data_IF_180157133716
#
_entry.id   IF_180157133716
#
_cell.length_a   1.000
_cell.length_b   1.000
_cell.length_c   1.000
_cell.angle_alpha   90.00
_cell.angle_beta   90.00
_cell.angle_gamma   90.00
#
_symmetry.space_group_name_H-M   'P 1'
#
loop_
_entity.id
_entity.type
_entity.pdbx_description
1 polymer ?
#
# COMPACT_ATOMS: atom_id res chain seq x y z
N UNK A 1 80.30 -5.62 29.47
CA UNK A 1 81.31 -5.75 28.51
C UNK A 1 81.02 -5.04 27.26
N UNK A 2 82.06 -3.68 26.72
CA UNK A 2 82.98 -4.22 26.26
C UNK A 2 82.69 -4.61 24.42
N UNK A 3 82.71 -3.44 23.30
CA UNK A 3 84.09 -2.92 23.10
C UNK A 3 83.69 -2.11 22.06
N UNK A 4 84.41 -1.50 21.69
CA UNK A 4 85.20 -0.61 20.70
C UNK A 4 84.71 -0.19 19.44
N UNK A 5 85.21 0.45 18.54
CA UNK A 5 86.30 1.45 18.33
C UNK A 5 85.60 2.29 16.98
N UNK A 6 86.59 3.40 16.75
CA UNK A 6 85.76 4.54 15.69
C UNK A 6 86.96 3.50 14.49
N UNK A 7 86.90 4.55 13.34
CA UNK A 7 87.59 4.75 12.30
C UNK A 7 87.14 5.60 11.03
N UNK A 8 87.72 6.39 11.01
CA UNK A 8 87.93 8.13 9.92
C UNK A 8 88.39 7.59 8.60
N UNK A 9 88.12 7.92 7.54
CA UNK A 9 88.70 8.70 6.91
C UNK A 9 87.73 9.51 5.53
N UNK A 10 88.27 10.30 5.52
CA UNK A 10 87.81 11.71 4.68
C UNK A 10 88.78 11.41 3.70
N UNK A 11 88.89 11.14 2.54
CA UNK A 11 89.21 12.49 1.00
C UNK A 11 89.20 12.25 -0.12
N UNK A 12 88.80 13.74 -0.80
CA UNK A 12 89.05 13.33 -1.96
C UNK A 12 87.65 13.99 -2.95
N UNK A 13 87.34 15.21 -2.54
CA UNK A 13 86.81 16.43 -3.93
C UNK A 13 88.10 16.82 -4.69
N UNK A 14 88.07 17.01 -6.21
CA UNK A 14 89.09 17.53 -6.80
C UNK A 14 87.78 17.54 -8.19
N UNK A 15 87.63 18.85 -8.17
CA UNK A 15 87.54 19.38 -9.73
C UNK A 15 86.79 18.91 -10.66
N UNK A 16 85.41 19.26 -10.60
CA UNK A 16 84.51 19.95 -11.79
C UNK A 16 83.68 21.16 -11.31
N UNK A 17 84.59 22.35 -11.39
CA UNK A 17 84.19 23.02 -11.77
C UNK A 17 84.37 23.51 -13.30
N UNK A 18 83.71 23.14 -14.13
CA UNK A 18 83.44 24.88 -14.72
C UNK A 18 82.39 24.67 -16.09
N UNK A 19 81.61 23.54 -16.41
CA UNK A 19 81.13 23.00 -17.57
C UNK A 19 79.75 23.09 -16.42
N UNK A 20 79.17 23.16 -15.58
CA UNK A 20 77.50 23.00 -14.70
C UNK A 20 77.25 24.33 -14.94
N UNK A 21 78.01 25.77 -15.18
CA UNK A 21 77.40 26.69 -14.99
C UNK A 21 76.41 27.22 -16.15
N UNK A 22 76.84 26.40 -17.21
CA UNK A 22 75.52 26.88 -18.58
C UNK A 22 74.29 25.98 -18.52
N UNK A 23 74.47 24.83 -18.09
CA UNK A 23 73.16 24.11 -18.07
C UNK A 23 72.17 24.14 -16.23
N UNK A 24 72.64 24.92 -15.86
CA UNK A 24 71.97 25.17 -15.17
C UNK A 24 70.91 26.68 -14.54
N UNK A 25 71.39 27.67 -15.79
CA UNK A 25 70.28 28.42 -15.98
C UNK A 25 69.00 27.53 -16.99
N UNK A 26 69.17 26.81 -17.71
CA UNK A 26 68.23 26.92 -18.25
C UNK A 26 67.30 25.72 -17.56
N UNK A 27 67.52 25.04 -16.48
CA UNK A 27 66.99 24.21 -15.60
C UNK A 27 66.31 25.13 -14.44
N UNK A 28 66.84 26.29 -13.99
CA UNK A 28 66.24 27.05 -13.17
C UNK A 28 65.03 27.68 -14.12
N UNK A 29 64.83 28.00 -15.03
CA UNK A 29 63.95 28.49 -16.07
C UNK A 29 62.63 27.49 -16.43
N UNK A 30 62.77 26.04 -16.36
CA UNK A 30 61.96 25.02 -16.50
C UNK A 30 61.29 24.64 -15.22
N UNK A 31 61.55 24.96 -14.05
CA UNK A 31 61.41 24.79 -12.45
C UNK A 31 60.26 25.64 -11.98
N UNK A 32 60.35 26.70 -12.82
CA UNK A 32 59.66 27.86 -12.48
C UNK A 32 58.01 28.15 -13.35
N UNK A 33 57.89 27.09 -14.18
CA UNK A 33 56.99 27.02 -15.19
C UNK A 33 55.80 25.79 -14.24
N UNK A 34 56.55 25.23 -13.21
CA UNK A 34 55.54 24.01 -12.67
C UNK A 34 54.64 24.36 -11.16
N UNK A 35 54.58 25.57 -10.86
CA UNK A 35 53.67 26.40 -9.67
C UNK A 35 52.61 26.54 -10.40
N UNK A 36 52.46 26.51 -11.67
CA UNK A 36 50.84 27.61 -11.50
C UNK A 36 49.68 26.47 -12.18
N UNK A 37 50.21 25.18 -11.76
CA UNK A 37 49.34 23.96 -12.30
C UNK A 37 47.93 23.95 -11.64
N UNK A 38 48.00 24.18 -10.00
CA UNK A 38 46.92 24.15 -8.95
C UNK A 38 46.06 25.08 -9.40
N UNK A 39 45.54 24.77 -10.78
CA UNK A 39 44.24 25.92 -11.25
C UNK A 39 43.16 25.40 -9.86
N UNK A 40 42.77 26.09 -9.08
CA UNK A 40 41.91 26.25 -8.12
C UNK A 40 40.50 25.54 -8.72
N UNK A 41 40.48 24.24 -8.45
CA UNK A 41 38.80 23.40 -8.49
C UNK A 41 38.19 23.66 -7.24
N UNK A 42 37.42 24.74 -7.61
CA UNK A 42 36.90 24.98 -6.24
C UNK A 42 35.81 23.65 -5.95
N UNK A 43 35.97 22.99 -4.60
CA UNK A 43 35.21 21.48 -4.28
C UNK A 43 34.05 21.33 -4.73
N UNK A 44 33.37 21.04 -5.11
CA UNK A 44 32.29 20.96 -5.97
C UNK A 44 30.89 20.34 -4.67
N UNK A 45 30.16 21.05 -4.63
CA UNK A 45 29.00 20.86 -3.50
C UNK A 45 28.79 19.59 -3.50
N UNK A 46 28.52 18.78 -2.32
CA UNK A 46 28.29 17.12 -1.94
C UNK A 46 26.63 17.24 -2.72
N UNK A 47 25.70 17.98 -2.26
CA UNK A 47 24.59 18.23 -2.45
C UNK A 47 24.49 18.00 -3.82
N UNK A 48 25.40 18.42 -5.44
CA UNK A 48 24.93 18.91 -6.39
C UNK A 48 25.33 17.54 -6.99
N UNK A 49 26.48 16.53 -6.36
CA UNK A 49 26.30 15.47 -7.01
C UNK A 49 25.77 14.61 -6.44
N UNK A 50 24.70 14.52 -5.05
CA UNK A 50 23.61 13.78 -5.08
C UNK A 50 22.34 13.99 -5.61
N UNK A 51 22.25 15.85 -6.46
CA UNK A 51 21.09 16.03 -6.78
C UNK A 51 21.46 15.30 -8.02
N UNK A 52 22.46 15.16 -8.99
CA UNK A 52 23.12 14.43 -10.06
C UNK A 52 22.20 12.69 -9.86
N UNK A 53 22.23 11.65 -8.87
CA UNK A 53 22.29 10.84 -8.62
C UNK A 53 21.23 10.72 -8.53
N UNK A 54 20.23 11.18 -7.92
CA UNK A 54 18.70 11.90 -7.56
C UNK A 54 18.24 11.95 -9.24
N UNK A 55 18.83 12.79 -9.85
CA UNK A 55 17.57 12.60 -11.36
C UNK A 55 17.57 11.69 -12.00
N UNK A 56 19.00 10.78 -11.70
CA UNK A 56 19.53 9.69 -12.62
C UNK A 56 18.52 8.15 -11.83
N UNK A 57 17.70 8.40 -10.91
CA UNK A 57 17.00 7.33 -9.81
C UNK A 57 15.97 7.06 -11.22
N UNK A 58 15.45 5.76 -10.84
CA UNK A 58 14.35 4.87 -11.13
C UNK A 58 12.90 5.88 -10.64
N UNK A 59 13.27 6.02 -9.69
CA UNK A 59 12.09 7.11 -8.79
C UNK A 59 11.89 8.19 -9.54
N UNK A 60 13.06 8.77 -9.71
CA UNK A 60 13.00 10.23 -10.88
C UNK A 60 12.48 9.89 -12.31
N UNK A 61 12.74 8.57 -12.80
CA UNK A 61 12.07 8.08 -14.03
C UNK A 61 10.43 8.24 -13.48
N UNK A 62 10.38 7.30 -13.02
CA UNK A 62 8.70 7.70 -12.56
C UNK A 62 8.20 9.14 -11.89
N UNK A 63 9.01 9.48 -11.19
CA UNK A 63 8.43 11.15 -11.55
C UNK A 63 8.47 12.13 -12.75
N UNK A 64 9.00 11.87 -13.43
CA UNK A 64 8.94 12.63 -15.08
C UNK A 64 7.80 12.21 -15.31
N UNK A 65 7.51 10.65 -15.18
CA UNK A 65 5.71 10.68 -16.05
C UNK A 65 4.65 11.13 -15.47
N UNK A 66 4.55 10.66 -13.98
CA UNK A 66 3.24 10.75 -13.07
C UNK A 66 3.66 12.41 -12.42
N UNK A 67 4.69 12.66 -12.00
CA UNK A 67 4.45 14.10 -11.66
C UNK A 67 5.51 15.65 -12.20
N UNK A 68 5.15 15.42 -13.65
CA UNK A 68 5.98 16.11 -14.86
C UNK A 68 6.10 16.95 -14.38
N UNK A 69 5.57 18.51 -13.93
CA UNK A 69 5.71 19.79 -13.29
C UNK A 69 6.57 19.87 -12.40
N UNK A 70 6.78 18.64 -10.90
CA UNK A 70 7.46 19.21 -9.81
C UNK A 70 8.73 18.77 -10.05
N UNK A 71 8.90 17.66 -11.17
CA UNK A 71 10.35 16.80 -11.89
C UNK A 71 10.87 17.73 -12.81
N UNK A 72 10.16 18.83 -13.54
CA UNK A 72 10.75 19.55 -14.06
C UNK A 72 11.52 20.95 -13.39
N UNK A 73 11.10 21.47 -12.69
CA UNK A 73 11.06 22.14 -11.67
C UNK A 73 12.31 22.27 -10.57
N UNK A 74 12.52 20.81 -10.22
CA UNK A 74 13.58 19.93 -9.36
C UNK A 74 14.80 19.68 -10.91
N UNK A 75 14.64 19.49 -11.79
CA UNK A 75 15.79 19.70 -12.90
C UNK A 75 15.94 21.17 -13.52
N UNK A 76 15.20 21.77 -12.84
CA UNK A 76 15.65 23.49 -13.45
C UNK A 76 16.62 23.90 -12.38
N UNK A 77 15.95 23.89 -10.95
CA UNK A 77 17.25 24.27 -9.89
C UNK A 77 18.55 22.94 -9.99
N UNK A 78 18.34 22.00 -10.46
CA UNK A 78 19.65 21.17 -10.97
C UNK A 78 20.28 22.01 -11.50
N UNK A 79 20.21 22.30 -12.74
CA UNK A 79 20.83 23.00 -13.55
C UNK A 79 21.24 24.16 -13.17
N UNK A 80 20.64 25.61 -12.61
CA UNK A 80 21.13 26.59 -12.20
C UNK A 80 21.59 25.96 -10.56
N UNK A 81 21.86 25.34 -9.77
CA UNK A 81 22.93 25.04 -9.20
C UNK A 81 23.97 24.43 -10.06
N UNK A 82 24.45 23.96 -10.89
CA UNK A 82 25.63 23.36 -11.45
C UNK A 82 26.24 25.13 -12.18
N UNK A 83 25.22 25.72 -12.87
CA UNK A 83 25.58 27.25 -13.34
C UNK A 83 26.14 28.25 -12.57
N UNK A 84 25.70 28.32 -11.37
CA UNK A 84 26.60 28.63 -9.70
C UNK A 84 27.46 28.10 -9.89
N UNK A 85 28.06 27.15 -9.63
CA UNK A 85 29.09 25.83 -9.47
C UNK A 85 29.94 26.89 -10.75
N UNK A 86 29.44 26.49 -11.35
CA UNK A 86 30.35 27.33 -12.91
C UNK A 86 31.23 28.64 -12.93
N UNK A 87 30.25 29.43 -12.39
CA UNK A 87 30.40 30.83 -11.92
C UNK A 87 31.28 31.33 -10.99
N UNK A 88 31.41 30.45 -10.25
CA UNK A 88 32.18 30.05 -9.04
C UNK A 88 31.51 30.83 -7.82
N UNK A 89 30.60 31.00 -7.60
CA UNK A 89 28.99 30.68 -6.49
C UNK A 89 29.18 29.38 -5.50
N UNK A 90 30.19 28.57 -4.64
CA UNK A 90 29.87 27.79 -4.25
C UNK A 90 28.63 27.89 -3.25
N UNK A 91 28.16 28.35 -2.61
CA UNK A 91 27.30 29.02 -1.66
C UNK A 91 25.80 29.14 -2.29
N UNK A 92 25.55 29.64 -3.09
CA UNK A 92 24.44 29.09 -4.35
C UNK A 92 24.35 28.48 -4.95
N UNK A 93 25.53 27.79 -5.36
CA UNK A 93 25.28 26.32 -6.05
C UNK A 93 24.73 25.30 -4.91
N UNK A 94 25.36 25.07 -3.56
CA UNK A 94 24.99 24.24 -2.35
C UNK A 94 23.22 24.65 -2.08
N UNK A 95 22.69 25.96 -2.10
CA UNK A 95 21.48 26.47 -1.54
C UNK A 95 20.61 25.77 -2.71
N UNK A 96 20.94 25.70 -3.75
CA UNK A 96 20.19 25.47 -5.15
C UNK A 96 20.52 23.86 -5.53
N UNK A 97 21.45 23.47 -4.93
CA UNK A 97 21.36 22.07 -5.07
C UNK A 97 20.52 21.07 -4.14
N UNK A 98 20.19 21.61 -3.11
CA UNK A 98 19.88 21.49 -1.74
C UNK A 98 18.08 21.30 -2.12
N UNK A 99 17.57 22.44 -3.00
CA UNK A 99 16.57 22.92 -3.08
C UNK A 99 15.78 21.65 -4.26
N UNK A 100 16.88 21.37 -5.38
CA UNK A 100 16.53 20.56 -6.51
C UNK A 100 16.40 19.09 -5.65
N UNK A 101 17.31 18.82 -4.70
CA UNK A 101 17.03 17.68 -3.81
C UNK A 101 15.19 17.67 -3.06
N UNK A 102 15.33 18.30 -2.58
CA UNK A 102 14.04 18.33 -2.11
C UNK A 102 12.68 18.69 -2.52
N UNK A 103 12.84 19.41 -4.26
CA UNK A 103 11.53 19.13 -5.20
C UNK A 103 11.83 17.91 -5.43
N UNK A 104 12.97 17.11 -6.02
CA UNK A 104 13.52 15.48 -6.66
C UNK A 104 11.87 14.89 -5.56
N UNK A 105 12.45 15.09 -3.75
CA UNK A 105 11.87 13.87 -3.02
C UNK A 105 10.31 14.63 -2.94
N UNK A 106 10.35 15.96 -3.22
CA UNK A 106 7.99 16.12 -3.38
C UNK A 106 8.14 15.36 -4.90
N UNK A 107 8.53 15.28 -6.04
CA UNK A 107 7.86 14.74 -6.96
C UNK A 107 7.84 13.41 -6.76
N UNK A 108 8.87 12.50 -6.39
CA UNK A 108 8.54 11.21 -6.06
C UNK A 108 7.64 10.82 -5.47
N UNK A 109 6.93 11.87 -3.59
CA UNK A 109 6.08 11.56 -3.32
C UNK A 109 4.68 11.39 -3.84
N UNK A 110 4.87 12.94 -5.12
CA UNK A 110 3.24 12.98 -5.70
C UNK A 110 3.26 11.91 -6.46
N UNK A 111 4.38 11.14 -7.28
CA UNK A 111 4.44 10.29 -8.40
C UNK A 111 3.48 8.90 -7.49
N UNK A 112 4.09 8.54 -6.17
CA UNK A 112 3.64 7.22 -5.52
C UNK A 112 2.04 8.00 -5.25
N UNK A 113 1.80 8.81 -4.74
CA UNK A 113 0.54 9.53 -4.63
C UNK A 113 -0.41 8.78 -6.00
N UNK A 114 -0.10 9.39 -6.94
CA UNK A 114 -0.40 9.52 -8.30
C UNK A 114 -0.61 7.80 -8.56
N UNK A 115 0.16 7.03 -8.65
CA UNK A 115 0.21 5.94 -9.03
C UNK A 115 -0.62 4.55 -7.80
N UNK A 116 -0.84 5.54 -6.20
CA UNK A 116 -1.60 4.99 -5.28
C UNK A 116 -3.10 4.79 -6.18
N UNK A 117 -3.26 6.17 -6.09
CA UNK A 117 -4.73 6.58 -6.80
C UNK A 117 -5.18 5.76 -8.00
N UNK A 118 -4.31 5.26 -9.40
CA UNK A 118 -4.55 4.92 -10.45
C UNK A 118 -5.12 2.83 -9.74
N UNK A 119 -3.60 2.73 -8.57
CA UNK A 119 -4.08 1.18 -8.60
C UNK A 119 -5.76 1.05 -7.51
N UNK A 120 -5.68 1.93 -7.07
CA UNK A 120 -7.04 2.20 -5.96
C UNK A 120 -8.08 2.23 -7.22
N UNK A 121 -7.98 3.48 -8.22
CA UNK A 121 -9.09 3.40 -9.10
C UNK A 121 -9.35 1.54 -9.72
N UNK A 122 -8.26 0.99 -10.33
CA UNK A 122 -8.38 -0.24 -10.68
C UNK A 122 -8.94 -1.67 -10.07
N UNK A 123 -8.53 -1.29 -8.89
CA UNK A 123 -9.19 -1.99 -7.72
C UNK A 123 -10.88 -1.74 -7.15
N UNK A 124 -11.72 -0.99 -7.51
CA UNK A 124 -12.32 -0.62 -7.49
C UNK A 124 -13.35 -1.24 -8.46
N UNK A 125 -13.61 -1.27 -9.52
CA UNK A 125 -14.02 -2.09 -10.49
C UNK A 125 -14.38 -4.26 -10.28
N UNK A 126 -13.43 -4.77 -9.84
CA UNK A 126 -13.61 -5.54 -9.42
C UNK A 126 -14.27 -5.91 -8.06
N UNK A 127 -14.29 -4.91 -7.27
CA UNK A 127 -14.95 -4.82 -6.25
C UNK A 127 -16.39 -4.72 -5.87
N UNK A 128 -16.27 -3.46 -6.93
CA UNK A 128 -18.33 -3.18 -7.46
C UNK A 128 -18.83 -4.72 -8.31
N UNK A 129 -17.80 -5.18 -8.81
CA UNK A 129 -18.46 -6.59 -9.54
C UNK A 129 -18.39 -7.65 -8.82
N UNK A 130 -17.75 -7.75 -8.20
CA UNK A 130 -18.07 -8.99 -7.24
C UNK A 130 -19.01 -8.65 -5.89
N UNK A 131 -19.46 -7.32 -5.84
CA UNK A 131 -20.39 -7.28 -4.47
C UNK A 131 -21.46 -7.68 -5.13
N UNK A 132 -21.82 -7.10 -6.10
CA UNK A 132 -22.89 -7.19 -7.74
C UNK A 132 -23.67 -8.36 -7.43
N UNK A 133 -22.23 -9.38 -7.87
CA UNK A 133 -22.49 -11.21 -7.97
C UNK A 133 -23.10 -11.65 -6.57
N UNK A 134 -22.33 -11.13 -5.53
CA UNK A 134 -22.81 -11.73 -4.27
C UNK A 134 -24.27 -10.77 -3.60
N UNK A 135 -24.30 -9.62 -3.86
CA UNK A 135 -25.77 -9.61 -3.44
C UNK A 135 -26.99 -10.19 -4.71
N UNK A 136 -26.73 -10.49 -5.92
CA UNK A 136 -27.78 -11.75 -6.84
C UNK A 136 -27.47 -12.64 -6.20
N UNK A 137 -26.66 -13.40 -5.37
CA UNK A 137 -26.41 -14.67 -5.10
C UNK A 137 -26.93 -14.76 -3.78
N UNK A 138 -27.20 -13.92 -3.42
CA UNK A 138 -27.79 -13.68 -2.02
C UNK A 138 -29.50 -13.50 -1.81
N UNK A 139 -29.79 -12.67 -3.11
CA UNK A 139 -31.16 -12.73 -3.22
C UNK A 139 -31.75 -14.31 -4.08
N UNK A 140 -30.93 -14.83 -4.92
CA UNK A 140 -31.22 -15.84 -4.76
C UNK A 140 -30.93 -17.33 -4.04
N UNK A 141 -30.17 -16.96 -3.16
CA UNK A 141 -30.44 -17.89 -2.21
C UNK A 141 -31.65 -18.09 -1.09
N UNK A 142 -32.50 -16.83 -0.65
CA UNK A 142 -33.27 -16.13 -0.03
C UNK A 142 -34.04 -16.49 -0.62
N UNK A 143 -34.57 -16.56 -2.33
CA UNK A 143 -35.71 -16.98 -3.08
C UNK A 143 -35.84 -18.56 -2.88
N UNK A 144 -34.60 -19.10 -2.76
CA UNK A 144 -34.92 -20.83 -2.80
C UNK A 144 -34.96 -21.23 -1.70
N UNK A 145 -34.76 -20.36 -0.17
CA UNK A 145 -34.98 -20.84 0.98
C UNK A 145 -36.87 -20.43 0.93
N UNK A 146 -37.21 -19.46 0.80
CA UNK A 146 -38.75 -19.26 0.59
C UNK A 146 -39.24 -20.66 0.14
N UNK A 147 -39.07 -20.93 -1.78
CA UNK A 147 -39.41 -21.73 -2.27
C UNK A 147 -39.25 -23.14 -1.50
N UNK A 148 -38.38 -23.18 -1.23
CA UNK A 148 -38.25 -24.37 0.12
C UNK A 148 -39.42 -24.32 1.68
N UNK A 149 -39.38 -23.35 1.96
CA UNK A 149 -40.28 -23.53 3.38
C UNK A 149 -41.64 -23.42 3.02
N UNK A 150 -42.32 -22.91 1.69
CA UNK A 150 -43.78 -22.97 1.17
C UNK A 150 -43.35 -24.66 0.56
N UNK A 151 -43.00 -25.12 0.09
CA UNK A 151 -42.87 -26.60 -0.24
C UNK A 151 -43.09 -27.86 0.59
N UNK A 152 -42.16 -26.93 2.23
CA UNK A 152 -42.57 -27.85 3.34
C UNK A 152 -43.73 -27.95 4.06
N UNK A 153 -44.14 -26.74 4.09
CA UNK A 153 -45.59 -25.99 4.30
C UNK A 153 -47.06 -26.85 3.56
N UNK A 154 -46.55 -27.05 1.90
CA UNK A 154 -47.60 -27.27 1.47
C UNK A 154 -47.78 -29.01 1.75
N UNK A 155 -46.30 -29.83 1.65
CA UNK A 155 -46.53 -31.56 2.02
C UNK A 155 -47.02 -31.71 3.46
N UNK A 156 -46.37 -30.59 4.57
CA UNK A 156 -47.30 -30.91 5.81
C UNK A 156 -48.69 -30.61 5.92
N UNK A 157 -49.18 -29.77 5.44
CA UNK A 157 -50.62 -29.54 5.00
C UNK A 157 -51.25 -30.42 4.38
N UNK A 158 -50.53 -30.88 3.04
CA UNK A 158 -50.83 -32.29 2.09
C UNK A 158 -51.21 -33.40 3.15
N UNK A 159 -50.02 -33.97 4.28
CA UNK A 159 -50.00 -35.19 4.99
C UNK A 159 -51.39 -34.91 6.07
N UNK A 160 -51.06 -33.26 6.59
CA UNK A 160 -52.23 -33.41 7.56
C UNK A 160 -53.96 -33.59 6.92
N UNK A 161 -53.96 -33.43 5.45
CA UNK A 161 -55.09 -33.12 4.80
C UNK A 161 -55.37 -34.77 4.41
N UNK A 162 -55.06 -35.87 4.67
CA UNK A 162 -55.12 -36.69 4.05
C UNK A 162 -56.32 -37.65 5.39
N UNK A 163 -57.33 -37.81 4.71
CA UNK A 163 -58.61 -38.52 5.47
C UNK A 163 -58.21 -39.54 6.40
N UNK A 164 -58.41 -39.95 7.55
CA UNK A 164 -58.52 -40.70 8.47
C UNK A 164 -59.29 -42.04 7.74
N UNK A 165 -58.04 -43.13 7.97
CA UNK A 165 -59.15 -43.94 7.14
C UNK A 165 -60.03 -44.51 7.66
N UNK A 166 -61.33 -44.64 7.44
CA UNK A 166 -62.68 -44.99 8.36
C UNK A 166 -61.92 -45.83 8.94
N UNK A 167 -62.26 -46.69 10.09
CA UNK A 167 -62.04 -48.34 10.84
C UNK A 167 -63.22 -48.79 10.45
N UNK A 168 -62.77 -49.94 9.34
CA UNK A 168 -63.41 -50.72 8.83
C UNK A 168 -64.12 -51.39 9.68
N UNK A 169 -65.25 -52.05 9.58
CA UNK A 169 -65.89 -53.14 10.75
C UNK A 169 -65.50 -54.11 11.51
N UNK A 170 -64.42 -54.07 11.06
CA UNK A 170 -62.89 -54.96 11.77
C UNK A 170 -62.43 -54.24 13.06
N UNK A 171 -62.52 -53.30 13.20
CA UNK A 171 -61.75 -52.02 14.02
C UNK A 171 -62.62 -51.75 15.41
N UNK A 172 -61.60 -52.51 16.56
CA UNK A 172 -61.66 -52.98 18.09
C UNK A 172 -62.29 -51.86 18.62
N UNK A 173 -63.82 -52.61 19.02
CA UNK A 173 -65.41 -51.74 19.58
C UNK A 173 -64.50 -50.95 20.78
N UNK A 174 -63.93 -51.53 21.50
CA UNK A 174 -63.37 -50.81 22.75
C UNK A 174 -61.90 -49.64 22.45
N UNK A 175 -61.53 -49.20 21.18
CA UNK A 175 -60.91 -48.30 20.13
C UNK A 175 -61.65 -47.18 20.04
N UNK A 176 -62.86 -47.71 19.18
CA UNK A 176 -63.44 -47.01 18.74
C UNK A 176 -64.25 -46.07 20.21
N UNK A 177 -64.67 -46.35 21.06
CA UNK A 177 -65.32 -45.73 22.57
C UNK A 177 -64.71 -44.94 22.89
N UNK A 178 -62.78 -45.32 23.24
CA UNK A 178 -61.98 -44.63 23.57
C UNK A 178 -62.05 -43.00 22.58
N UNK A 179 -61.81 -43.49 21.47
CA UNK A 179 -61.59 -42.67 20.12
C UNK A 179 -62.96 -41.35 20.39
N UNK A 180 -64.01 -41.89 21.07
CA UNK A 180 -65.07 -40.95 20.95
C UNK A 180 -65.41 -39.76 22.53
N UNK A 181 -64.61 -40.62 23.59
CA UNK A 181 -64.21 -39.98 24.77
C UNK A 181 -63.23 -39.01 24.41
N UNK A 182 -62.35 -39.34 23.81
CA UNK A 182 -61.63 -38.42 23.66
C UNK A 182 -61.34 -37.03 22.71
N UNK A 183 -62.40 -37.58 21.79
CA UNK A 183 -63.22 -36.26 21.06
C UNK A 183 -64.01 -35.40 21.72
N UNK A 184 -64.23 -36.28 22.91
CA UNK A 184 -65.79 -35.19 23.76
C UNK A 184 -64.82 -34.42 24.92
N UNK A 185 -63.81 -35.01 24.78
CA UNK A 185 -62.96 -34.01 26.11
C UNK A 185 -62.31 -33.00 24.95
N UNK A 186 -61.65 -33.39 24.00
CA UNK A 186 -60.99 -32.38 22.92
C UNK A 186 -61.90 -30.92 22.83
N UNK A 187 -63.28 -31.74 22.50
CA UNK A 187 -64.38 -30.68 22.25
C UNK A 187 -64.67 -29.88 23.32
N UNK A 188 -64.74 -30.00 24.89
CA UNK A 188 -65.13 -30.12 25.67
C UNK A 188 -63.71 -28.29 26.62
N UNK A 189 -62.53 -28.98 26.39
CA UNK A 189 -61.17 -27.93 26.68
C UNK A 189 -61.27 -27.04 25.40
N UNK A 190 -61.83 -27.41 24.15
CA UNK A 190 -61.56 -26.38 23.38
C UNK A 190 -62.60 -25.20 23.36
N UNK A 191 -64.12 -25.42 23.94
CA UNK A 191 -65.13 -24.43 24.14
C UNK A 191 -64.49 -23.60 25.91
N UNK A 192 -63.85 -24.41 26.48
CA UNK A 192 -62.87 -23.85 27.76
C UNK A 192 -62.04 -22.70 27.20
N UNK A 193 -60.94 -23.14 26.20
CA UNK A 193 -59.91 -22.08 25.70
C UNK A 193 -60.52 -20.92 25.17
N UNK A 194 -61.75 -21.28 24.34
CA UNK A 194 -62.62 -20.18 23.89
C UNK A 194 -63.05 -18.86 25.01
N UNK A 195 -63.68 -19.97 26.18
CA UNK A 195 -64.43 -19.09 26.92
C UNK A 195 -63.50 -18.06 27.76
N UNK A 196 -61.68 -18.60 28.03
CA UNK A 196 -61.02 -17.57 28.72
C UNK A 196 -60.26 -16.67 28.25
N UNK A 197 -60.21 -17.04 26.71
CA UNK A 197 -59.59 -15.96 26.11
C UNK A 197 -60.89 -15.05 25.77
N UNK A 198 -62.16 -15.09 25.50
CA UNK A 198 -62.88 -14.22 25.46
C UNK A 198 -62.88 -13.04 26.93
N UNK A 199 -62.81 -13.74 28.43
CA UNK A 199 -62.72 -13.14 29.33
C UNK A 199 -61.43 -12.09 29.33
N UNK A 200 -60.44 -12.84 28.84
CA UNK A 200 -58.85 -11.95 29.13
C UNK A 200 -58.49 -11.27 28.04
N UNK A 201 -60.18 -10.82 27.29
CA UNK A 201 -60.17 -9.76 25.93
C UNK A 201 -61.50 -9.17 25.59
N UNK A 202 -62.23 -8.82 26.72
CA UNK A 202 -63.14 -8.30 26.88
C UNK A 202 -63.53 -6.91 25.47
N UNK A 203 -62.26 -6.21 25.17
CA UNK A 203 -62.82 -5.02 24.46
C UNK A 203 -61.40 -5.34 22.92
N UNK A 204 -61.94 -5.94 22.49
CA UNK A 204 -61.02 -5.76 21.28
C UNK A 204 -62.21 -5.34 20.20
N UNK A 205 -63.28 -5.24 20.40
CA UNK A 205 -64.30 -4.64 19.22
C UNK A 205 -63.93 -3.07 19.25
N UNK A 206 -63.00 -2.26 20.69
CA UNK A 206 -62.59 -0.80 20.43
C UNK A 206 -61.23 -0.48 19.61
N UNK A 207 -60.68 -1.47 19.00
CA UNK A 207 -59.27 -1.33 17.87
C UNK A 207 -60.18 -1.32 16.78
N UNK A 208 -60.77 -0.25 16.53
CA UNK A 208 -61.01 0.40 14.61
C UNK A 208 -60.18 1.82 14.25
#
# INVERSE_FOLDING_TARGET
MSARDASVVVTGRRARDTRAARLGRLLLGLGALVVVGCASSRPRPAALDEAIAASRSPAAQLAAQLAPVTFAEAEKLRRDAAAAQDAGDPSSAQILAEQSLATHARAQAQARAVRAAHDLDESRGPLDTTTAELTSLQQQQQRVTAEVDDLETRIKVARESLPVTASGPSGDAARSAARREAALALETEARLLCLSTRLLAPDTESLK
#
